data_IF_015162773650
#
_entry.id   IF_015162773650
#
_cell.length_a   1.000
_cell.length_b   1.000
_cell.length_c   1.000
_cell.angle_alpha   90.00
_cell.angle_beta   90.00
_cell.angle_gamma   90.00
#
_symmetry.space_group_name_H-M   'P 1'
#
loop_
_entity.id
_entity.type
_entity.pdbx_description
1 polymer ?
#
# COMPACT_ATOMS: atom_id res chain seq x y z
N UNK A 1 -40.80 8.89 -31.02
CA UNK A 1 -40.56 8.25 -29.54
C UNK A 1 -39.20 8.41 -29.34
N UNK A 2 -39.38 9.20 -28.03
CA UNK A 2 -37.92 9.23 -27.39
C UNK A 2 -38.20 7.92 -26.48
N UNK A 3 -37.43 6.85 -26.32
CA UNK A 3 -36.70 6.14 -25.75
C UNK A 3 -36.14 6.77 -23.94
N UNK A 4 -37.31 6.48 -22.92
CA UNK A 4 -36.49 7.20 -21.59
C UNK A 4 -36.00 5.97 -21.17
N UNK A 5 -34.53 5.92 -21.08
CA UNK A 5 -33.68 5.06 -20.91
C UNK A 5 -33.55 4.78 -18.82
N UNK A 6 -34.71 6.14 -18.07
CA UNK A 6 -34.52 5.75 -16.61
C UNK A 6 -36.03 4.69 -16.61
N UNK A 7 -36.79 4.31 -17.45
CA UNK A 7 -37.52 3.23 -17.05
C UNK A 7 -37.09 1.98 -17.42
N UNK A 8 -35.70 1.93 -18.16
CA UNK A 8 -35.41 0.70 -17.98
C UNK A 8 -34.63 -0.05 -16.96
N UNK A 9 -35.45 -1.18 -16.49
CA UNK A 9 -34.75 -2.28 -14.92
C UNK A 9 -33.07 -1.99 -15.18
N UNK A 10 -32.93 -1.37 -13.96
CA UNK A 10 -31.17 -1.17 -13.51
C UNK A 10 -30.56 -2.74 -13.77
N UNK A 11 -30.91 -3.54 -13.63
CA UNK A 11 -30.46 -4.99 -14.22
C UNK A 11 -30.07 -4.93 -15.72
N UNK A 12 -30.71 -4.13 -16.50
CA UNK A 12 -31.07 -4.52 -17.79
C UNK A 12 -30.14 -3.13 -18.21
N UNK A 13 -29.99 -1.95 -17.75
CA UNK A 13 -29.34 -0.75 -18.03
C UNK A 13 -27.75 -1.64 -17.67
N UNK A 14 -27.38 -1.79 -16.25
CA UNK A 14 -25.85 -2.25 -16.32
C UNK A 14 -25.45 -2.95 -16.84
N UNK A 15 -26.37 -4.06 -17.99
CA UNK A 15 -26.22 -5.38 -18.50
C UNK A 15 -25.36 -4.23 -19.88
N UNK A 16 -26.33 -4.01 -20.14
CA UNK A 16 -26.10 -3.04 -21.47
C UNK A 16 -24.67 -1.57 -21.27
N UNK A 17 -24.29 -1.49 -20.16
CA UNK A 17 -23.31 -0.24 -19.80
C UNK A 17 -22.03 -1.39 -19.63
N UNK A 18 -22.58 -2.85 -19.42
CA UNK A 18 -21.46 -3.57 -19.56
C UNK A 18 -20.44 -3.63 -20.75
N UNK A 19 -21.37 -3.96 -22.05
CA UNK A 19 -20.77 -3.47 -23.29
C UNK A 19 -20.20 -2.38 -23.93
N UNK A 20 -20.48 -1.12 -23.00
CA UNK A 20 -19.90 0.06 -23.41
C UNK A 20 -18.49 -0.05 -23.12
N UNK A 21 -18.09 0.47 -24.15
CA UNK A 21 -16.18 1.41 -23.77
C UNK A 21 -16.65 2.44 -22.36
N UNK A 22 -15.34 2.98 -21.89
CA UNK A 22 -15.26 4.12 -20.89
C UNK A 22 -15.90 5.55 -21.45
N UNK A 23 -15.69 5.47 -22.89
CA UNK A 23 -16.16 6.98 -23.28
C UNK A 23 -17.63 7.26 -23.24
N UNK A 24 -18.27 6.09 -24.09
CA UNK A 24 -19.66 5.76 -24.42
C UNK A 24 -20.35 5.85 -22.78
N UNK A 25 -19.48 5.05 -22.22
CA UNK A 25 -20.36 4.82 -20.61
C UNK A 25 -20.42 6.03 -19.51
N UNK A 26 -19.02 7.09 -19.94
CA UNK A 26 -18.82 8.52 -19.27
C UNK A 26 -19.94 9.16 -19.96
N UNK A 27 -20.83 9.50 -21.09
CA UNK A 27 -21.21 10.13 -22.33
C UNK A 27 -22.50 9.41 -21.26
N UNK A 28 -23.16 8.27 -21.22
CA UNK A 28 -24.57 8.02 -20.81
C UNK A 28 -24.41 8.36 -19.44
N UNK A 29 -23.73 7.96 -18.21
CA UNK A 29 -23.68 8.78 -16.91
C UNK A 29 -23.49 9.94 -17.10
N UNK A 30 -23.22 11.23 -17.31
CA UNK A 30 -23.57 12.67 -17.69
C UNK A 30 -24.88 12.86 -18.16
N UNK A 31 -25.35 12.07 -19.00
CA UNK A 31 -26.69 12.70 -19.60
C UNK A 31 -27.85 13.01 -18.56
N UNK A 32 -28.13 11.98 -17.38
CA UNK A 32 -29.41 12.14 -16.12
C UNK A 32 -28.63 11.93 -14.80
N UNK A 33 -28.68 12.81 -14.00
CA UNK A 33 -28.68 12.46 -12.34
C UNK A 33 -29.19 11.02 -11.84
N UNK A 34 -29.88 10.46 -12.57
CA UNK A 34 -30.09 8.96 -11.93
C UNK A 34 -29.45 7.84 -12.47
N UNK A 35 -29.03 8.12 -13.45
CA UNK A 35 -28.05 7.64 -14.87
C UNK A 35 -26.77 7.73 -13.91
N UNK A 36 -26.35 8.40 -13.31
CA UNK A 36 -25.12 9.23 -12.46
C UNK A 36 -24.74 8.50 -11.38
N UNK A 37 -25.65 8.59 -10.53
CA UNK A 37 -25.90 7.31 -9.34
C UNK A 37 -26.21 6.38 -9.35
N UNK A 38 -26.26 5.26 -10.87
CA UNK A 38 -26.48 3.70 -11.04
C UNK A 38 -25.13 3.38 -11.73
N UNK A 39 -24.65 4.12 -12.63
CA UNK A 39 -23.64 3.53 -13.47
C UNK A 39 -22.06 4.38 -12.83
N UNK A 40 -21.56 4.00 -12.57
CA UNK A 40 -20.10 4.26 -11.93
C UNK A 40 -19.35 3.66 -13.05
N UNK A 41 -18.60 4.70 -14.16
CA UNK A 41 -18.00 4.19 -15.28
C UNK A 41 -16.41 3.88 -14.43
N UNK A 42 -16.22 4.13 -13.41
CA UNK A 42 -14.85 3.41 -12.75
C UNK A 42 -14.72 2.04 -12.12
N UNK A 43 -15.99 2.03 -11.68
CA UNK A 43 -16.42 0.59 -11.23
C UNK A 43 -16.54 -0.87 -12.54
N UNK A 44 -17.64 -0.12 -13.91
CA UNK A 44 -17.70 -1.42 -14.86
C UNK A 44 -16.69 -1.37 -15.83
N UNK A 45 -15.55 -0.40 -16.36
CA UNK A 45 -14.23 -0.62 -17.02
C UNK A 45 -12.78 -0.64 -16.69
N UNK A 46 -12.40 -1.45 -17.31
CA UNK A 46 -10.79 -1.59 -16.68
C UNK A 46 -9.96 -0.33 -16.30
N UNK A 47 -9.12 -0.17 -16.05
CA UNK A 47 -8.36 0.56 -16.04
C UNK A 47 -7.72 0.64 -17.46
N UNK A 48 -6.97 -0.26 -17.70
CA UNK A 48 -6.49 -0.30 -19.30
C UNK A 48 -7.55 0.90 -20.29
N UNK A 49 -9.24 0.29 -21.06
CA UNK A 49 -9.75 1.10 -21.31
C UNK A 49 -9.73 2.90 -20.87
N UNK A 50 -9.76 2.95 -19.86
CA UNK A 50 -9.63 4.29 -19.22
C UNK A 50 -8.40 4.93 -19.75
N UNK A 51 -7.15 4.57 -19.28
CA UNK A 51 -6.37 4.92 -20.02
C UNK A 51 -6.35 5.00 -21.78
N UNK A 52 -6.72 4.01 -21.97
CA UNK A 52 -7.01 4.45 -23.45
C UNK A 52 -7.75 5.20 -23.94
N UNK A 53 -9.04 5.62 -23.32
CA UNK A 53 -9.85 7.23 -23.80
C UNK A 53 -9.22 8.41 -23.11
N UNK A 54 -8.31 8.08 -22.35
CA UNK A 54 -8.11 9.64 -21.49
C UNK A 54 -6.79 9.83 -23.00
N UNK A 55 -5.65 9.17 -23.21
CA UNK A 55 -4.82 9.08 -24.14
C UNK A 55 -5.30 9.79 -25.87
N UNK A 56 -6.67 9.06 -25.84
CA UNK A 56 -6.73 9.30 -27.31
C UNK A 56 -7.53 11.13 -27.07
N UNK A 57 -8.15 11.07 -26.07
CA UNK A 57 -8.85 12.84 -26.15
C UNK A 57 -7.75 13.51 -25.59
N UNK A 58 -6.77 13.51 -25.08
CA UNK A 58 -5.02 14.09 -24.98
C UNK A 58 -4.72 14.41 -26.26
N UNK A 59 -5.01 13.43 -27.56
CA UNK A 59 -4.72 13.57 -28.87
C UNK A 59 -5.25 14.36 -29.45
N UNK A 60 -6.70 14.16 -30.24
CA UNK A 60 -7.46 14.01 -30.98
C UNK A 60 -8.72 14.56 -30.37
N UNK A 61 -8.96 14.99 -29.05
CA UNK A 61 -9.96 16.16 -28.68
C UNK A 61 -9.68 18.05 -28.76
N UNK A 62 -10.40 18.79 -29.41
CA UNK A 62 -10.01 19.72 -29.61
C UNK A 62 -9.89 20.87 -28.39
N UNK A 63 -10.70 20.25 -27.37
CA UNK A 63 -10.93 21.08 -26.45
C UNK A 63 -9.93 20.96 -25.06
N UNK A 64 -9.31 19.46 -25.43
CA UNK A 64 -7.74 19.35 -24.54
C UNK A 64 -6.68 19.76 -25.47
N UNK A 65 -6.67 21.04 -26.77
CA UNK A 65 -5.20 20.76 -27.30
C UNK A 65 -4.74 21.77 -26.26
N UNK A 66 -2.93 21.40 -26.14
CA UNK A 66 -2.29 22.37 -25.05
C UNK A 66 -2.29 21.37 -24.22
N UNK A 67 -3.26 20.47 -23.55
CA UNK A 67 -3.32 20.09 -22.22
C UNK A 67 -2.61 18.82 -22.03
N UNK A 68 -2.35 18.30 -20.86
CA UNK A 68 -1.83 17.03 -20.39
C UNK A 68 -2.90 16.20 -19.30
N UNK A 69 -3.35 15.64 -19.54
CA UNK A 69 -3.78 14.18 -18.87
C UNK A 69 -2.78 13.88 -17.75
N UNK A 70 -3.39 14.59 -16.20
CA UNK A 70 -2.75 13.41 -15.33
C UNK A 70 -3.60 12.20 -14.86
N UNK A 71 -2.80 11.38 -14.58
CA UNK A 71 -3.35 9.66 -15.05
C UNK A 71 -3.64 9.47 -13.42
N UNK A 72 -3.40 10.51 -12.33
CA UNK A 72 -3.44 10.31 -10.56
C UNK A 72 -5.02 10.34 -10.64
N UNK A 73 -5.49 11.74 -11.00
CA UNK A 73 -6.88 12.58 -11.00
C UNK A 73 -8.03 12.50 -12.28
N UNK A 74 -7.35 11.90 -13.03
CA UNK A 74 -8.41 12.05 -14.35
C UNK A 74 -8.70 13.10 -14.99
N UNK A 75 -7.75 14.38 -14.68
CA UNK A 75 -8.12 15.61 -15.15
C UNK A 75 -6.95 16.07 -16.24
N UNK A 76 -7.30 16.88 -17.15
CA UNK A 76 -6.36 17.70 -18.31
C UNK A 76 -6.16 18.64 -17.53
N UNK A 77 -5.07 18.90 -17.50
CA UNK A 77 -4.29 20.24 -16.98
C UNK A 77 -3.18 20.70 -18.14
N UNK A 78 -2.89 22.14 -17.13
CA UNK A 78 -2.09 23.02 -18.22
C UNK A 78 0.02 22.21 -18.20
N UNK A 79 0.60 22.33 -19.07
CA UNK A 79 1.57 21.57 -19.11
C UNK A 79 2.94 22.25 -17.78
N UNK A 80 2.67 23.35 -17.63
CA UNK A 80 3.43 24.12 -16.60
C UNK A 80 2.84 23.10 -14.67
N UNK A 81 1.70 22.74 -15.50
CA UNK A 81 1.56 21.72 -13.88
C UNK A 81 1.92 20.58 -13.84
N UNK A 82 2.90 20.08 -14.92
CA UNK A 82 3.87 18.80 -14.80
C UNK A 82 4.76 19.05 -14.30
N UNK A 83 5.87 18.21 -13.52
CA UNK A 83 6.96 18.47 -13.42
C UNK A 83 7.62 17.92 -14.83
N UNK A 84 8.66 18.51 -14.71
CA UNK A 84 9.54 18.77 -16.26
C UNK A 84 10.23 17.55 -17.16
N UNK A 85 10.26 16.32 -15.58
CA UNK A 85 10.20 14.84 -16.28
C UNK A 85 8.84 14.38 -16.83
N UNK A 86 8.25 15.01 -16.29
CA UNK A 86 6.50 14.36 -16.92
C UNK A 86 6.27 14.97 -18.00
N UNK A 87 6.73 16.76 -18.17
CA UNK A 87 6.32 17.49 -19.49
C UNK A 87 7.20 16.91 -20.49
N UNK A 88 8.21 16.21 -20.72
CA UNK A 88 8.92 16.46 -21.47
C UNK A 88 10.21 15.07 -21.55
N UNK A 89 10.26 14.99 -20.80
CA UNK A 89 11.04 13.49 -20.26
C UNK A 89 10.40 11.93 -21.12
N UNK A 90 11.15 10.72 -20.53
CA UNK A 90 10.63 9.65 -20.69
C UNK A 90 9.22 9.54 -20.19
N UNK A 91 8.40 10.14 -19.69
CA UNK A 91 6.78 10.22 -19.06
C UNK A 91 6.31 11.02 -19.93
N UNK A 92 6.58 11.93 -21.17
CA UNK A 92 5.90 12.77 -21.56
C UNK A 92 4.76 12.55 -22.48
N UNK A 93 3.97 13.20 -23.15
CA UNK A 93 2.97 12.82 -24.15
C UNK A 93 3.79 11.88 -24.93
N UNK A 94 4.73 12.27 -25.82
CA UNK A 94 5.38 11.78 -27.04
C UNK A 94 6.39 10.31 -26.38
N UNK A 95 6.64 10.00 -25.09
CA UNK A 95 7.19 8.42 -24.67
C UNK A 95 6.98 7.39 -25.55
N UNK A 96 7.88 6.86 -26.18
CA UNK A 96 7.57 5.60 -26.89
C UNK A 96 7.24 4.50 -26.16
N UNK A 97 7.45 4.53 -24.33
CA UNK A 97 7.05 3.63 -23.18
C UNK A 97 5.52 3.71 -23.23
N UNK A 98 4.59 3.15 -23.13
CA UNK A 98 3.38 3.47 -23.19
C UNK A 98 3.02 3.13 -21.66
N UNK A 99 4.10 2.34 -21.02
CA UNK A 99 3.63 2.16 -19.56
C UNK A 99 4.33 3.35 -18.82
N UNK A 100 5.34 3.85 -19.19
CA UNK A 100 6.03 5.03 -18.33
C UNK A 100 4.77 5.91 -18.65
N UNK A 101 4.41 6.48 -19.94
CA UNK A 101 3.44 7.67 -20.35
C UNK A 101 1.77 7.44 -19.25
N UNK A 102 1.83 5.87 -18.96
CA UNK A 102 0.47 5.97 -17.84
C UNK A 102 0.83 6.54 -16.86
N UNK A 103 2.05 6.58 -16.34
CA UNK A 103 2.77 6.92 -14.60
C UNK A 103 3.17 8.62 -15.05
N UNK A 104 2.30 8.96 -15.79
CA UNK A 104 1.86 10.73 -15.73
C UNK A 104 1.52 11.38 -14.55
N UNK A 105 1.80 12.49 -13.98
CA UNK A 105 0.79 12.83 -12.96
C UNK A 105 1.24 14.38 -12.80
N UNK A 106 0.09 14.84 -12.32
CA UNK A 106 0.33 16.46 -12.29
C UNK A 106 1.35 16.88 -10.57
N UNK A 107 1.66 17.89 -10.75
CA UNK A 107 2.09 18.63 -9.56
C UNK A 107 1.71 18.21 -8.35
N UNK A 108 0.00 18.82 -8.59
CA UNK A 108 -0.40 18.62 -7.26
C UNK A 108 -0.76 17.21 -6.56
N UNK A 109 -0.89 16.75 -7.82
CA UNK A 109 -1.01 14.85 -7.38
C UNK A 109 0.32 14.22 -6.90
N UNK A 110 0.96 14.60 -7.56
CA UNK A 110 2.49 14.18 -6.91
C UNK A 110 3.47 14.62 -5.63
N UNK A 111 2.74 15.69 -5.24
CA UNK A 111 3.00 16.33 -4.35
C UNK A 111 2.05 16.04 -3.03
N UNK A 112 0.84 15.82 -2.99
CA UNK A 112 -0.36 15.70 -2.32
C UNK A 112 -0.48 14.08 -1.96
N UNK A 113 -0.63 13.45 -2.88
CA UNK A 113 -0.20 11.77 -2.88
C UNK A 113 1.14 10.99 -2.73
N UNK A 114 1.89 11.90 -2.46
CA UNK A 114 3.63 11.57 -2.47
C UNK A 114 3.93 10.94 -3.39
N UNK A 115 3.82 11.28 -4.68
CA UNK A 115 4.07 10.09 -5.89
C UNK A 115 5.58 10.68 -6.21
N UNK A 116 6.28 11.78 -5.61
CA UNK A 116 7.50 12.52 -5.74
C UNK A 116 8.45 11.45 -4.56
N UNK A 117 9.60 11.07 -4.41
CA UNK A 117 10.36 10.67 -3.94
C UNK A 117 10.99 12.07 -2.40
N UNK A 118 10.57 11.67 -1.38
CA UNK A 118 11.11 12.50 -0.14
C UNK A 118 12.17 13.36 -0.18
N UNK A 119 11.87 14.94 -0.35
CA UNK A 119 12.84 15.63 -0.39
C UNK A 119 13.95 15.31 -1.39
N UNK A 120 13.75 14.41 -2.09
CA UNK A 120 14.54 15.12 -3.81
C UNK A 120 13.95 16.39 -4.64
N UNK A 121 15.17 16.15 -5.59
CA UNK A 121 15.12 17.70 -6.45
C UNK A 121 14.21 17.19 -7.73
N UNK A 122 12.60 17.83 -7.52
CA UNK A 122 11.92 17.20 -8.94
C UNK A 122 12.00 18.90 -9.90
N UNK A 123 12.68 19.19 -10.54
CA UNK A 123 12.37 19.98 -11.70
C UNK A 123 11.35 20.43 -12.09
N UNK A 124 10.44 21.58 -11.84
CA UNK A 124 9.20 22.09 -12.37
C UNK A 124 9.19 24.03 -13.23
N UNK A 125 9.21 24.00 -14.01
CA UNK A 125 9.74 25.36 -15.03
C UNK A 125 11.37 25.67 -14.98
N UNK A 126 12.00 25.04 -15.06
CA UNK A 126 13.39 25.29 -14.46
C UNK A 126 13.45 25.10 -13.29
N UNK A 127 12.89 25.00 -12.51
CA UNK A 127 13.01 25.61 -11.16
C UNK A 127 12.79 24.06 -10.03
N UNK A 128 13.73 23.71 -9.36
CA UNK A 128 14.19 22.73 -8.24
C UNK A 128 13.59 22.75 -7.34
N UNK A 129 12.38 21.87 -7.10
CA UNK A 129 11.77 21.90 -5.26
C UNK A 129 12.01 20.54 -4.64
N UNK A 130 11.74 20.70 -4.36
CA UNK A 130 12.03 19.19 -2.89
C UNK A 130 10.47 18.72 -2.15
N UNK A 131 9.23 17.67 -2.86
CA UNK A 131 8.54 17.74 -2.23
C UNK A 131 8.53 17.25 -0.83
N UNK A 132 7.96 17.57 0.34
CA UNK A 132 8.15 16.63 1.71
C UNK A 132 6.67 16.20 2.11
N UNK A 133 6.91 14.89 2.57
CA UNK A 133 5.56 14.02 2.51
C UNK A 133 5.12 14.59 4.20
N UNK A 134 5.67 15.05 4.73
CA UNK A 134 5.15 15.57 6.24
C UNK A 134 4.07 16.73 6.04
N UNK A 135 4.78 17.95 5.70
CA UNK A 135 3.95 18.90 5.59
C UNK A 135 3.24 18.66 4.86
N UNK A 136 3.47 18.06 3.32
CA UNK A 136 2.66 17.82 2.03
C UNK A 136 2.50 19.49 1.30
N UNK A 137 4.56 20.06 1.26
CA UNK A 137 4.29 21.18 0.18
C UNK A 137 5.35 20.58 -0.28
N UNK A 138 5.84 21.38 -1.57
CA UNK A 138 7.11 21.39 -2.38
C UNK A 138 7.77 22.37 -2.07
N UNK A 139 8.91 22.71 -1.57
CA UNK A 139 9.87 24.06 -0.87
C UNK A 139 10.79 23.93 -1.79
N UNK A 140 11.30 25.04 -2.44
CA UNK A 140 13.02 25.12 -2.90
C UNK A 140 14.41 24.73 -2.00
N UNK A 141 15.55 24.42 -2.26
CA UNK A 141 16.56 23.89 -1.46
C UNK A 141 16.66 25.37 -0.59
N UNK A 142 17.07 26.26 -0.44
CA UNK A 142 16.58 27.25 0.78
C UNK A 142 15.71 27.25 1.20
N UNK A 143 14.13 26.89 1.16
CA UNK A 143 13.13 26.43 1.90
C UNK A 143 13.02 25.53 2.34
N UNK A 144 13.47 24.14 1.92
CA UNK A 144 13.15 22.74 2.38
C UNK A 144 12.86 22.37 3.79
N UNK A 145 12.38 21.99 3.84
CA UNK A 145 11.72 21.17 5.75
C UNK A 145 13.19 20.66 6.00
N UNK A 146 14.58 21.39 6.93
CA UNK A 146 14.98 21.19 7.34
C UNK A 146 14.65 20.34 8.52
N UNK A 147 13.94 20.49 9.08
CA UNK A 147 13.37 20.66 10.25
C UNK A 147 12.21 19.82 11.20
N UNK A 148 12.67 18.02 10.55
CA UNK A 148 11.70 17.43 11.24
C UNK A 148 12.69 16.41 11.52
N UNK A 149 13.99 16.44 11.81
CA UNK A 149 15.13 15.41 12.08
C UNK A 149 15.57 15.88 13.17
N UNK A 150 15.75 16.96 13.90
CA UNK A 150 16.18 17.08 15.10
C UNK A 150 15.19 18.02 16.28
N UNK A 151 14.76 17.43 17.06
CA UNK A 151 14.01 17.98 17.85
C UNK A 151 12.81 18.28 17.82
N UNK A 152 11.75 17.38 18.41
CA UNK A 152 10.04 18.19 18.18
C UNK A 152 10.34 19.16 19.56
N UNK A 153 11.24 20.45 19.33
CA UNK A 153 10.76 21.64 20.32
C UNK A 153 9.42 21.94 20.09
N UNK A 154 8.48 22.03 21.69
CA UNK A 154 6.88 22.22 21.39
C UNK A 154 6.64 23.81 21.32
N UNK A 155 7.76 24.79 21.36
CA UNK A 155 7.92 25.80 21.48
C UNK A 155 7.85 26.72 19.61
N UNK A 156 8.17 25.55 18.75
CA UNK A 156 8.18 26.13 16.95
C UNK A 156 6.70 26.37 16.15
N UNK A 157 5.19 26.34 17.37
CA UNK A 157 3.81 26.38 16.98
C UNK A 157 3.73 28.03 16.38
N UNK A 158 4.49 28.62 16.86
CA UNK A 158 4.03 30.38 17.00
C UNK A 158 5.15 31.28 15.64
N UNK A 159 6.10 30.48 14.79
CA UNK A 159 6.37 31.42 13.87
C UNK A 159 5.85 31.34 12.41
N UNK A 160 4.78 32.04 12.64
CA UNK A 160 3.95 32.72 11.59
C UNK A 160 4.70 33.87 10.89
N UNK A 161 5.93 33.37 9.87
CA UNK A 161 6.28 34.46 9.31
C UNK A 161 5.49 34.53 7.76
N UNK A 162 5.13 36.33 8.09
CA UNK A 162 4.68 36.48 6.74
C UNK A 162 5.31 36.35 5.59
N UNK A 163 5.30 35.96 4.80
CA UNK A 163 6.45 36.35 3.59
C UNK A 163 5.24 37.04 2.20
N UNK A 164 5.96 38.75 2.31
CA UNK A 164 4.58 39.81 1.30
C UNK A 164 4.56 39.16 -0.48
N UNK A 165 5.62 38.52 -0.79
CA UNK A 165 6.04 38.58 -2.30
C UNK A 165 5.64 37.44 -3.11
N UNK A 166 4.30 36.80 -2.91
CA UNK A 166 3.56 35.62 -3.31
C UNK A 166 2.07 35.37 -2.98
N UNK A 167 1.44 36.99 -2.80
CA UNK A 167 0.18 36.98 -2.38
C UNK A 167 -0.59 36.72 -3.95
N UNK A 168 -0.76 35.75 -4.32
CA UNK A 168 -2.21 34.84 -5.11
C UNK A 168 -1.88 33.89 -4.35
N UNK A 169 -2.70 33.41 -3.39
CA UNK A 169 -3.75 32.67 -2.70
C UNK A 169 -3.20 31.31 -2.72
N UNK A 170 -2.47 30.83 -2.33
CA UNK A 170 -2.34 29.96 -1.33
C UNK A 170 -2.94 30.20 -0.16
N UNK A 171 -4.29 29.93 0.37
CA UNK A 171 -4.89 30.41 1.61
C UNK A 171 -4.66 29.29 2.58
N UNK A 172 -3.62 29.72 3.05
CA UNK A 172 -3.51 29.12 4.86
C UNK A 172 -3.79 29.46 5.73
N UNK A 173 -5.30 30.34 5.06
CA UNK A 173 -6.22 30.57 5.70
C UNK A 173 -7.33 29.99 5.91
N UNK A 174 -7.67 29.10 4.72
CA UNK A 174 -9.33 28.52 5.36
C UNK A 174 -8.79 26.98 5.87
N UNK A 175 -9.43 27.33 7.43
CA UNK A 175 -9.66 26.06 8.06
C UNK A 175 -9.70 24.88 7.05
N UNK A 176 -9.27 23.71 7.24
CA UNK A 176 -9.64 22.75 6.24
C UNK A 176 -10.56 22.18 6.71
N UNK A 177 -11.78 22.17 6.41
CA UNK A 177 -13.11 21.64 6.38
C UNK A 177 -13.37 20.69 7.15
N UNK A 178 -13.39 19.99 8.65
CA UNK A 178 -13.15 18.89 8.93
C UNK A 178 -14.35 18.09 8.46
N UNK A 179 -13.96 16.87 8.51
CA UNK A 179 -14.98 16.14 7.83
C UNK A 179 -16.48 16.18 8.68
N UNK A 180 -17.46 15.62 8.39
CA UNK A 180 -18.22 15.47 9.12
C UNK A 180 -17.76 14.43 10.22
N UNK A 181 -17.09 13.11 9.65
CA UNK A 181 -16.59 12.06 10.57
C UNK A 181 -15.53 12.58 11.69
N UNK A 182 -14.74 13.50 11.62
CA UNK A 182 -13.69 14.11 12.20
C UNK A 182 -14.58 14.59 13.63
N UNK A 183 -15.27 16.00 13.00
CA UNK A 183 -16.43 16.67 13.86
C UNK A 183 -16.82 15.69 14.99
N UNK A 184 -17.44 14.62 14.39
CA UNK A 184 -18.15 13.51 15.24
C UNK A 184 -17.23 12.76 16.46
N UNK A 185 -16.20 12.60 16.09
CA UNK A 185 -14.94 11.47 16.79
C UNK A 185 -14.71 12.83 17.40
N UNK A 186 -14.46 13.76 17.44
CA UNK A 186 -14.45 15.22 18.37
C UNK A 186 -15.10 15.35 18.85
N UNK A 187 -16.60 15.50 19.16
CA UNK A 187 -17.53 15.89 19.88
C UNK A 187 -18.08 14.99 21.23
N UNK A 188 -17.94 13.67 20.30
CA UNK A 188 -18.26 12.47 21.44
C UNK A 188 -17.24 11.80 22.15
N UNK A 189 -16.35 12.21 21.93
CA UNK A 189 -15.04 11.83 22.97
C UNK A 189 -15.33 10.19 22.21
N UNK A 190 -13.96 9.47 23.24
CA UNK A 190 -13.27 8.02 22.98
C UNK A 190 -14.03 7.54 21.90
N UNK A 191 -15.61 7.07 23.49
CA UNK A 191 -15.98 5.36 23.11
C UNK A 191 -16.94 5.69 21.60
N UNK A 192 -17.75 6.77 21.24
CA UNK A 192 -18.32 6.83 19.80
C UNK A 192 -17.01 6.47 18.67
N UNK A 193 -15.86 6.98 19.06
CA UNK A 193 -14.54 6.75 18.07
C UNK A 193 -13.91 5.10 18.36
N UNK A 194 -14.10 4.62 19.92
CA UNK A 194 -13.55 3.26 19.96
C UNK A 194 -14.50 2.28 19.22
N UNK A 195 -15.79 2.70 19.34
CA UNK A 195 -17.04 1.87 18.80
C UNK A 195 -17.08 1.47 17.33
N UNK A 196 -16.92 2.66 16.54
CA UNK A 196 -16.87 2.73 15.03
C UNK A 196 -15.54 2.03 14.79
N UNK A 197 -14.39 2.74 15.04
CA UNK A 197 -13.17 2.44 14.68
C UNK A 197 -13.09 0.14 14.68
N UNK A 198 -13.52 0.24 16.29
CA UNK A 198 -13.57 -1.72 16.34
C UNK A 198 -14.77 -2.06 15.68
N UNK A 199 -15.60 -1.31 14.95
CA UNK A 199 -16.46 -2.46 13.33
C UNK A 199 -16.11 -2.32 12.27
N UNK A 200 -14.64 -1.51 12.12
CA UNK A 200 -13.66 -1.64 10.70
C UNK A 200 -12.91 -2.28 11.01
N UNK A 201 -12.60 -3.25 10.05
CA UNK A 201 -11.67 -4.10 9.40
C UNK A 201 -9.90 -3.80 9.26
N UNK A 202 -8.87 -4.41 9.23
CA UNK A 202 -7.51 -3.96 9.53
C UNK A 202 -7.66 -3.29 8.23
N UNK A 203 -8.16 -3.42 6.60
CA UNK A 203 -7.76 -2.62 5.69
C UNK A 203 -8.61 -1.25 5.43
N UNK A 204 -9.59 -1.27 5.87
CA UNK A 204 -10.32 -0.29 6.15
C UNK A 204 -9.91 1.22 6.94
N UNK A 205 -9.39 0.82 8.44
CA UNK A 205 -8.40 1.26 9.27
C UNK A 205 -7.37 1.82 8.36
N UNK A 206 -6.56 1.03 7.77
CA UNK A 206 -5.49 1.47 7.38
C UNK A 206 -5.41 2.62 5.78
N UNK A 207 -6.82 2.10 5.49
CA UNK A 207 -7.59 3.03 4.28
C UNK A 207 -7.84 4.66 4.90
N UNK A 208 -8.43 4.61 6.00
CA UNK A 208 -9.17 5.75 7.08
C UNK A 208 -7.92 6.50 7.60
N UNK A 209 -6.75 6.07 7.80
CA UNK A 209 -5.46 6.49 8.52
C UNK A 209 -5.00 6.97 7.20
N UNK A 210 -5.26 6.91 5.84
CA UNK A 210 -4.73 7.72 5.04
C UNK A 210 -5.39 8.81 4.49
N UNK A 211 -6.96 9.15 4.76
CA UNK A 211 -7.74 9.98 4.23
C UNK A 211 -7.81 11.28 5.06
N UNK A 212 -7.27 11.32 6.31
CA UNK A 212 -6.61 12.61 6.91
C UNK A 212 -5.81 12.67 7.54
N UNK A 213 -4.85 13.62 8.32
CA UNK A 213 -4.03 14.03 9.26
C UNK A 213 -4.79 13.48 10.47
N UNK A 214 -6.26 14.01 10.79
CA UNK A 214 -6.86 13.81 11.68
C UNK A 214 -6.39 12.21 12.75
N UNK A 215 -7.18 11.32 11.47
CA UNK A 215 -6.89 9.91 11.58
C UNK A 215 -5.64 9.26 11.18
N UNK A 216 -4.89 9.92 10.42
CA UNK A 216 -3.51 9.19 11.01
C UNK A 216 -3.26 9.32 11.88
N UNK A 217 -3.33 10.29 13.03
CA UNK A 217 -2.82 10.49 14.31
C UNK A 217 -3.87 9.73 15.27
N UNK A 218 -5.13 9.79 15.16
CA UNK A 218 -6.41 8.82 15.90
C UNK A 218 -6.45 7.39 15.92
N UNK A 219 -6.18 7.26 14.09
CA UNK A 219 -6.24 5.83 14.03
C UNK A 219 -4.95 4.80 14.08
N UNK A 220 -5.08 4.25 14.86
CA UNK A 220 -3.86 3.02 15.30
C UNK A 220 -4.51 1.42 15.01
N UNK A 221 -4.79 0.86 13.85
CA UNK A 221 -5.11 -0.21 12.98
C UNK A 221 -4.81 -1.64 14.04
N UNK A 222 -3.82 -1.79 14.37
CA UNK A 222 -3.43 -2.81 15.18
C UNK A 222 -3.81 -3.15 16.71
N UNK A 223 -3.93 -1.83 17.20
CA UNK A 223 -4.59 -1.50 18.51
C UNK A 223 -6.23 -1.48 18.48
N UNK A 224 -6.97 -1.09 17.41
CA UNK A 224 -8.50 -1.10 17.26
C UNK A 224 -9.05 -1.42 16.74
N UNK A 225 -8.12 -2.76 15.70
CA UNK A 225 -9.32 -4.11 14.77
C UNK A 225 -8.67 -4.75 15.68
N UNK A 226 -9.87 -5.54 15.95
CA UNK A 226 -10.19 -7.28 16.59
C UNK A 226 -10.21 -8.42 15.04
N UNK A 227 -10.32 -7.87 14.35
CA UNK A 227 -10.00 -8.73 13.21
C UNK A 227 -8.35 -9.25 12.71
N UNK A 228 -8.26 -9.91 13.69
CA UNK A 228 -6.82 -10.72 13.83
C UNK A 228 -6.25 -11.59 12.18
N UNK A 229 -7.66 -11.93 11.18
CA UNK A 229 -7.56 -13.01 10.36
C UNK A 229 -7.73 -11.52 9.19
N UNK A 230 -8.05 -10.71 9.12
CA UNK A 230 -7.99 -9.85 8.33
C UNK A 230 -6.41 -8.62 8.50
N UNK A 231 -5.57 -8.90 9.20
CA UNK A 231 -4.19 -8.49 10.21
C UNK A 231 -3.29 -9.36 9.28
N UNK A 232 -3.95 -10.73 9.56
CA UNK A 232 -2.81 -11.75 9.04
C UNK A 232 -2.92 -11.65 7.30
N UNK A 233 -3.89 -12.29 6.64
CA UNK A 233 -4.14 -11.72 5.42
C UNK A 233 -3.34 -10.54 5.20
N UNK A 234 -3.27 -9.71 5.56
CA UNK A 234 -3.07 -8.18 5.20
C UNK A 234 -1.38 -8.31 4.57
N UNK A 235 -0.86 -9.09 5.61
CA UNK A 235 0.66 -9.29 5.97
C UNK A 235 0.79 -10.47 5.22
N UNK A 236 -0.14 -11.45 4.88
CA UNK A 236 0.45 -12.35 4.01
C UNK A 236 0.17 -12.27 2.86
N UNK A 237 -0.73 -11.55 2.75
CA UNK A 237 -0.83 -10.74 1.19
C UNK A 237 0.78 -10.38 0.24
N UNK A 238 1.60 -9.72 1.39
CA UNK A 238 2.72 -9.05 1.94
C UNK A 238 3.89 -9.70 1.24
N UNK A 239 3.65 -10.40 2.28
CA UNK A 239 4.81 -11.60 1.96
C UNK A 239 4.51 -12.68 0.52
N UNK A 240 3.99 -13.07 0.40
CA UNK A 240 3.48 -13.95 -0.74
C UNK A 240 4.30 -13.09 -2.20
N UNK A 241 3.45 -11.87 -2.50
CA UNK A 241 4.01 -10.76 -3.32
C UNK A 241 5.89 -10.73 -3.22
N UNK A 242 6.08 -10.68 -1.60
CA UNK A 242 7.73 -10.38 -1.72
C UNK A 242 8.84 -11.69 -1.82
N UNK A 243 7.84 -13.12 -1.58
CA UNK A 243 8.97 -14.35 -2.15
C UNK A 243 9.23 -14.25 -3.30
N UNK A 244 8.85 -13.83 -4.30
CA UNK A 244 9.45 -13.47 -5.36
C UNK A 244 10.49 -12.72 -5.77
N UNK A 245 10.97 -11.51 -5.01
CA UNK A 245 11.73 -10.44 -4.94
C UNK A 245 12.80 -10.41 -3.87
N UNK A 246 13.90 -11.40 -3.62
CA UNK A 246 15.01 -11.92 -2.28
C UNK A 246 15.13 -10.67 -1.78
N UNK A 247 14.11 -9.72 -1.39
CA UNK A 247 14.75 -8.48 -0.60
C UNK A 247 14.85 -8.67 1.02
N UNK A 248 15.63 -8.18 1.68
CA UNK A 248 16.00 -8.37 2.68
C UNK A 248 15.06 -7.20 3.80
N UNK A 249 13.48 -8.00 3.41
CA UNK A 249 12.21 -7.22 4.42
C UNK A 249 11.98 -8.70 5.19
N UNK A 250 11.03 -8.59 6.27
CA UNK A 250 10.42 -9.51 6.94
C UNK A 250 8.87 -8.79 7.71
N UNK A 251 8.18 -9.66 7.91
CA UNK A 251 6.97 -8.98 8.38
C UNK A 251 6.89 -9.35 9.67
N UNK A 252 6.73 -8.23 10.60
CA UNK A 252 6.30 -8.38 12.05
C UNK A 252 5.11 -8.57 12.19
N UNK A 253 4.57 -9.79 13.16
CA UNK A 253 3.45 -10.22 13.08
C UNK A 253 2.72 -9.60 14.06
N UNK A 254 3.51 -8.67 15.09
CA UNK A 254 2.77 -7.59 16.26
C UNK A 254 2.16 -6.48 15.60
N UNK A 255 3.04 -5.75 14.87
CA UNK A 255 2.65 -4.43 14.22
C UNK A 255 2.23 -4.86 12.92
N UNK A 256 2.04 -5.62 12.51
CA UNK A 256 1.31 -5.96 11.19
C UNK A 256 2.00 -5.33 10.21
N UNK A 257 3.65 -5.14 10.16
CA UNK A 257 4.72 -4.17 9.42
C UNK A 257 5.48 -4.93 8.15
N UNK A 258 5.87 -4.75 7.19
CA UNK A 258 6.83 -5.13 6.32
C UNK A 258 8.23 -4.16 6.71
N UNK A 259 9.67 -5.05 7.57
CA UNK A 259 10.23 -4.39 8.07
C UNK A 259 11.85 -4.28 7.60
N UNK A 260 12.63 -3.78 7.55
CA UNK A 260 14.22 -4.23 6.78
C UNK A 260 14.97 -5.16 7.96
N UNK A 261 15.31 -6.63 7.08
CA UNK A 261 16.41 -7.31 7.92
C UNK A 261 16.94 -6.53 9.63
N UNK A 262 17.52 -5.64 9.18
CA UNK A 262 18.01 -4.87 10.44
C UNK A 262 17.78 -4.83 11.71
N UNK A 263 15.63 -4.53 11.15
CA UNK A 263 15.03 -4.12 12.38
C UNK A 263 14.20 -5.75 13.58
N UNK A 264 14.95 -6.84 12.93
CA UNK A 264 14.95 -7.71 13.66
C UNK A 264 15.95 -8.28 14.40
N UNK A 265 16.22 -8.95 15.35
CA UNK A 265 17.35 -10.05 16.01
C UNK A 265 17.17 -10.77 15.04
N UNK A 266 19.02 -11.34 15.15
CA UNK A 266 19.83 -11.82 14.60
C UNK A 266 19.42 -13.55 14.76
N UNK A 267 19.00 -13.47 15.92
CA UNK A 267 18.46 -15.11 16.84
C UNK A 267 17.20 -15.53 15.27
N UNK A 268 16.09 -14.58 15.99
CA UNK A 268 14.65 -14.55 15.09
C UNK A 268 15.22 -14.84 13.34
N UNK A 269 16.23 -13.81 12.90
CA UNK A 269 16.29 -13.99 11.73
C UNK A 269 16.95 -15.71 11.14
N UNK A 270 17.99 -15.85 12.17
CA UNK A 270 18.30 -17.48 11.78
C UNK A 270 17.27 -18.52 12.08
N UNK A 271 16.15 -18.35 13.17
CA UNK A 271 14.84 -18.81 13.00
C UNK A 271 13.84 -18.67 11.79
N UNK A 272 14.53 -17.72 10.79
CA UNK A 272 13.54 -17.60 9.69
C UNK A 272 13.60 -18.91 8.25
N UNK A 273 14.66 -19.77 8.53
CA UNK A 273 14.62 -20.91 7.52
C UNK A 273 13.00 -21.54 7.30
N UNK A 274 13.48 -22.71 5.95
CA UNK A 274 12.28 -23.16 5.81
C UNK A 274 11.70 -24.33 7.52
N UNK A 275 12.88 -24.28 8.08
CA UNK A 275 12.47 -25.58 9.26
C UNK A 275 11.63 -24.73 10.02
N UNK A 276 11.83 -23.23 10.53
CA UNK A 276 10.19 -23.07 11.39
C UNK A 276 8.92 -22.52 10.43
N UNK A 277 8.91 -22.02 9.13
CA UNK A 277 7.83 -22.74 8.64
C UNK A 277 6.94 -23.78 8.95
N UNK A 278 7.72 -25.28 8.92
CA UNK A 278 7.24 -26.18 8.96
C UNK A 278 6.92 -26.25 10.96
N UNK A 279 8.30 -25.85 11.45
CA UNK A 279 7.68 -25.89 12.94
C UNK A 279 6.27 -24.71 13.38
N UNK A 280 5.52 -24.41 12.33
CA UNK A 280 4.54 -23.21 13.28
C UNK A 280 4.77 -21.98 13.54
N UNK A 281 6.34 -21.84 13.88
CA UNK A 281 6.36 -20.84 14.70
C UNK A 281 6.56 -19.47 14.01
N UNK A 282 6.55 -19.55 12.72
CA UNK A 282 6.88 -17.77 11.95
C UNK A 282 6.33 -16.78 12.29
N UNK A 283 5.05 -17.00 12.65
CA UNK A 283 4.18 -15.98 12.58
C UNK A 283 4.53 -15.10 14.52
N UNK A 284 5.35 -15.83 15.54
CA UNK A 284 5.90 -14.95 16.34
C UNK A 284 6.50 -14.36 16.36
N UNK A 285 7.22 -14.25 15.00
CA UNK A 285 8.27 -13.09 14.82
C UNK A 285 7.81 -11.11 15.17
N UNK A 286 8.70 -10.21 15.42
CA UNK A 286 8.62 -9.17 15.94
C UNK A 286 9.93 -8.34 15.81
N UNK A 287 9.37 -6.99 15.30
CA UNK A 287 10.75 -6.22 14.70
C UNK A 287 11.38 -5.51 16.36
N UNK A 288 12.25 -5.35 16.45
CA UNK A 288 13.24 -4.87 17.19
C UNK A 288 12.13 -3.47 18.14
N UNK A 289 11.29 -2.90 17.22
CA UNK A 289 10.33 -1.52 18.38
C UNK A 289 9.14 -2.65 19.03
N UNK A 290 8.84 -3.51 18.61
CA UNK A 290 7.91 -4.24 19.36
C UNK A 290 8.65 -5.24 20.67
N UNK A 291 9.69 -5.90 20.38
CA UNK A 291 10.03 -6.54 21.74
C UNK A 291 10.70 -5.66 22.15
N UNK A 292 10.55 -4.58 22.53
CA UNK A 292 11.43 -3.03 23.27
C UNK A 292 10.22 -2.66 24.08
N UNK A 293 8.60 -2.96 23.34
CA UNK A 293 7.41 -2.41 23.84
C UNK A 293 6.74 -4.07 24.42
N UNK A 294 7.48 -4.87 24.16
CA UNK A 294 7.10 -6.09 25.29
C UNK A 294 7.34 -6.70 26.12
N UNK A 295 8.74 -5.90 26.37
CA UNK A 295 10.02 -6.57 27.63
C UNK A 295 10.50 -5.28 28.33
N UNK A 296 9.95 -4.18 27.75
CA UNK A 296 11.05 -2.80 28.74
C UNK A 296 9.85 -2.64 29.87
N UNK A 297 10.99 -2.10 30.88
CA UNK A 297 10.28 -2.60 31.81
C UNK A 297 9.17 -1.40 32.26
N UNK A 298 9.52 -0.17 31.81
CA UNK A 298 8.73 1.28 31.66
C UNK A 298 7.61 1.35 30.81
N UNK A 299 7.74 0.64 29.29
CA UNK A 299 7.29 0.86 28.13
C UNK A 299 6.55 -0.71 27.67
N UNK A 300 6.59 -1.98 28.69
CA UNK A 300 5.87 -2.79 28.39
C UNK A 300 4.12 -2.49 28.19
N UNK A 301 3.79 -2.63 27.03
CA UNK A 301 2.29 -2.80 26.89
C UNK A 301 1.69 -4.00 26.67
N UNK A 302 1.63 -4.49 28.23
CA UNK A 302 1.50 -6.07 28.86
C UNK A 302 0.12 -5.84 28.26
N UNK A 303 -1.20 -5.66 28.05
CA UNK A 303 -2.22 -5.96 27.23
C UNK A 303 -2.32 -6.51 25.79
N UNK A 304 -1.28 -5.83 25.25
CA UNK A 304 -0.90 -5.89 23.71
C UNK A 304 -0.10 -7.29 24.28
N UNK A 305 0.86 -7.48 25.11
CA UNK A 305 1.61 -8.93 24.85
C UNK A 305 0.42 -10.26 25.18
N UNK A 306 -0.35 -9.72 25.98
CA UNK A 306 -1.39 -10.62 26.44
C UNK A 306 -2.28 -10.97 25.04
N UNK A 307 -2.57 -10.06 24.47
CA UNK A 307 -3.59 -10.04 23.28
C UNK A 307 -2.44 -10.97 22.18
N UNK A 308 -1.45 -10.56 22.03
CA UNK A 308 -0.65 -11.45 21.25
C UNK A 308 -0.55 -13.34 21.44
N UNK A 309 0.30 -13.21 22.76
CA UNK A 309 0.08 -14.66 23.27
C UNK A 309 -0.96 -15.48 23.32
N UNK A 310 -2.41 -14.77 23.04
CA UNK A 310 -3.64 -15.38 22.74
C UNK A 310 -3.77 -15.79 21.38
N UNK A 311 -2.86 -15.39 20.35
CA UNK A 311 -2.90 -15.75 18.92
C UNK A 311 -2.21 -17.18 18.64
N UNK A 312 -2.68 -17.94 18.13
CA UNK A 312 -2.56 -19.05 17.81
C UNK A 312 -3.08 -19.53 16.27
N UNK A 313 -2.01 -20.44 15.70
CA UNK A 313 -2.46 -20.56 14.24
C UNK A 313 -3.99 -21.59 13.94
N UNK A 314 -4.34 -21.70 13.24
CA UNK A 314 -5.64 -22.62 13.15
C UNK A 314 -4.73 -24.05 12.46
N UNK A 315 -5.03 -25.29 12.95
CA UNK A 315 -4.95 -26.21 12.19
C UNK A 315 -5.20 -26.79 11.32
N UNK A 316 -6.43 -26.03 11.09
CA UNK A 316 -6.71 -26.62 9.23
C UNK A 316 -6.27 -25.60 8.31
N UNK A 317 -6.76 -24.23 8.62
CA UNK A 317 -6.25 -23.13 7.48
C UNK A 317 -5.09 -22.64 7.81
N UNK A 318 -3.94 -22.84 8.62
CA UNK A 318 -3.27 -21.79 8.69
C UNK A 318 -3.14 -20.32 9.89
N UNK A 319 -4.15 -20.18 9.26
CA UNK A 319 -4.72 -18.89 9.48
C UNK A 319 -4.46 -18.13 10.74
N UNK A 320 -3.88 -17.40 11.32
CA UNK A 320 -4.13 -16.48 12.55
C UNK A 320 -5.30 -16.29 13.39
N UNK A 321 -5.50 -16.39 14.45
CA UNK A 321 -6.68 -16.35 15.56
C UNK A 321 -6.55 -16.14 16.66
N UNK A 322 -7.67 -15.75 17.80
CA UNK A 322 -7.85 -16.03 19.00
C UNK A 322 -7.82 -17.66 19.55
N UNK A 323 -7.11 -17.98 20.67
CA UNK A 323 -6.92 -19.14 21.27
C UNK A 323 -8.70 -18.73 21.53
N UNK A 324 -9.58 -20.07 21.47
CA UNK A 324 -11.00 -20.18 22.24
C UNK A 324 -12.17 -19.79 21.25
N UNK A 325 -11.49 -18.96 20.34
CA UNK A 325 -12.33 -18.38 18.97
C UNK A 325 -12.32 -18.96 17.74
N UNK A 326 -13.72 -18.89 17.06
CA UNK A 326 -13.70 -19.21 16.10
C UNK A 326 -12.77 -19.10 14.97
N UNK A 327 -12.33 -20.04 13.64
CA UNK A 327 -10.99 -19.47 12.64
C UNK A 327 -12.13 -18.97 11.83
N UNK A 328 -12.16 -17.56 11.75
CA UNK A 328 -12.32 -16.39 10.49
C UNK A 328 -11.80 -16.88 9.55
N UNK A 329 -10.95 -17.55 9.01
CA UNK A 329 -9.97 -17.92 8.12
C UNK A 329 -10.53 -19.21 7.72
N UNK A 330 -11.25 -19.87 8.34
CA UNK A 330 -12.22 -21.17 8.09
C UNK A 330 -13.55 -21.09 7.40
N UNK A 331 -13.96 -19.46 8.02
CA UNK A 331 -15.47 -19.27 7.79
C UNK A 331 -15.66 -18.67 6.73
N UNK A 332 -14.51 -17.93 6.32
CA UNK A 332 -14.13 -17.48 4.77
C UNK A 332 -14.11 -18.04 3.87
N UNK A 333 -12.96 -19.19 4.01
CA UNK A 333 -12.98 -20.37 3.31
C UNK A 333 -13.19 -21.58 3.46
N UNK A 334 -14.30 -21.92 3.76
CA UNK A 334 -14.98 -22.96 4.02
C UNK A 334 -15.95 -23.87 2.82
N UNK A 335 -15.38 -23.27 1.46
CA UNK A 335 -15.82 -24.20 0.37
C UNK A 335 -14.64 -24.62 -0.21
N UNK A 336 -13.36 -23.67 0.10
CA UNK A 336 -12.35 -24.40 -0.09
C UNK A 336 -11.44 -25.19 0.91
N UNK A 337 -11.88 -25.47 1.72
CA UNK A 337 -11.59 -26.47 2.59
C UNK A 337 -12.72 -27.76 2.71
N UNK A 338 -13.76 -27.42 2.26
CA UNK A 338 -14.27 -28.85 1.94
C UNK A 338 -13.89 -29.47 1.37
N UNK A 339 -13.70 -28.45 0.14
CA UNK A 339 -13.16 -29.13 -1.54
C UNK A 339 -12.21 -29.72 -1.31
N UNK A 340 -10.96 -29.21 -0.54
CA UNK A 340 -9.77 -29.52 0.04
C UNK A 340 -9.51 -30.79 0.82
N UNK A 341 -10.42 -31.14 1.68
CA UNK A 341 -11.02 -32.47 2.29
C UNK A 341 -12.15 -33.28 1.45
N UNK A 342 -12.56 -32.93 0.60
CA UNK A 342 -13.26 -33.88 -0.60
C UNK A 342 -11.78 -34.32 -1.56
N UNK A 343 -11.05 -33.91 -2.02
CA UNK A 343 -10.18 -34.33 -2.71
C UNK A 343 -9.26 -35.22 -2.15
N UNK A 344 -8.72 -35.31 -0.90
CA UNK A 344 -8.09 -35.86 -0.40
C UNK A 344 -8.73 -37.26 -0.16
N UNK A 345 -10.12 -37.22 0.77
CA UNK A 345 -10.67 -38.50 0.75
C UNK A 345 -10.65 -39.35 -0.91
N UNK A 346 -10.95 -38.38 -1.49
CA UNK A 346 -10.89 -39.08 -3.39
C UNK A 346 -9.19 -39.86 -3.66
N UNK A 347 -8.18 -38.58 -2.60
CA UNK A 347 -7.07 -39.50 -3.39
C UNK A 347 -6.53 -40.46 -2.00
N UNK A 348 -7.25 -40.97 -1.04
CA UNK A 348 -7.16 -41.84 -0.24
C UNK A 348 -8.05 -43.26 -0.62
N UNK A 349 -9.30 -42.86 -1.03
CA UNK A 349 -10.27 -43.82 -1.88
C UNK A 349 -9.27 -44.39 -3.24
N UNK A 350 -8.69 -43.51 -3.48
CA UNK A 350 -8.12 -43.99 -5.12
C UNK A 350 -6.80 -44.79 -4.37
N UNK A 351 -6.10 -44.52 -3.43
CA UNK A 351 -5.06 -45.00 -2.59
C UNK A 351 -5.25 -45.90 -2.21
N UNK A 352 -6.15 -46.63 -1.56
CA UNK A 352 -6.54 -48.08 -0.97
C UNK A 352 -6.79 -48.95 -2.09
N UNK A 353 -7.37 -48.86 -3.26
CA UNK A 353 -7.42 -49.61 -4.30
C UNK A 353 -6.01 -50.42 -4.67
N UNK A 354 -4.89 -49.79 -3.80
CA UNK A 354 -3.59 -50.46 -4.21
C UNK A 354 -3.97 -51.08 -2.77
N UNK A 355 -3.49 -52.88 -3.24
CA UNK A 355 -3.30 -53.53 -1.99
C UNK A 355 -3.48 -53.78 -0.83
N UNK A 356 -4.90 -53.92 -0.63
CA UNK A 356 -5.46 -54.85 0.33
C UNK A 356 -5.99 -55.89 0.09
N UNK A 357 -5.62 -56.64 -1.37
CA UNK A 357 -6.74 -57.94 -1.69
C UNK A 357 -5.77 -58.92 -2.33
N UNK A 358 -4.31 -58.24 -2.28
CA UNK A 358 -3.21 -59.95 -2.39
C UNK A 358 -2.50 -60.35 -1.40
N UNK A 359 -3.06 -60.46 -0.09
CA UNK A 359 -2.56 -61.55 0.91
C UNK A 359 -3.32 -62.48 1.98
N UNK A 360 -4.59 -62.04 1.50
CA UNK A 360 -5.52 -62.47 2.69
C UNK A 360 -6.06 -64.11 2.68
N UNK A 361 -5.44 -64.96 1.47
CA UNK A 361 -5.88 -66.16 1.03
C UNK A 361 -4.99 -67.53 2.02
N UNK A 362 -4.26 -67.12 3.17
CA UNK A 362 -3.46 -68.19 3.61
C UNK A 362 -3.43 -67.75 5.02
N UNK A 363 -4.77 -67.94 5.90
CA UNK A 363 -4.74 -68.25 7.35
C UNK A 363 -6.15 -68.26 8.05
N UNK A 364 -5.97 -70.18 7.89
CA UNK A 364 -7.11 -70.54 9.16
C UNK A 364 -8.65 -71.10 8.09
N UNK A 365 -8.28 -72.41 7.87
CA UNK A 365 -8.95 -73.32 8.20
C UNK A 365 -8.25 -74.50 9.46
N UNK A 366 -8.41 -73.76 10.70
CA UNK A 366 -8.82 -74.91 11.46
C UNK A 366 -10.06 -74.90 12.57
N UNK A 367 -10.45 -75.90 11.89
CA UNK A 367 -11.97 -76.62 12.34
C UNK A 367 -11.28 -77.31 13.52
N UNK A 368 -12.51 -76.70 15.20
CA UNK A 368 -11.92 -77.50 16.20
C UNK A 368 -13.47 -76.81 17.20
N UNK A 369 -14.07 -77.81 17.03
CA UNK A 369 -15.48 -78.38 18.31
C UNK A 369 -14.28 -77.89 19.19
N UNK A 370 -15.01 -77.09 20.74
CA UNK A 370 -15.31 -77.32 22.03
C UNK A 370 -16.05 -76.02 22.62
N UNK A 371 -17.66 -77.06 22.75
CA UNK A 371 -17.68 -76.66 24.15
C UNK A 371 -17.02 -76.33 25.45
N UNK A 372 -16.84 -75.18 26.55
CA UNK A 372 -16.88 -74.95 27.26
C UNK A 372 -17.11 -73.88 27.98
N UNK A 373 -17.66 -73.88 28.99
CA UNK A 373 -17.52 -72.82 30.24
C UNK A 373 -17.33 -71.36 30.06
N UNK A 374 -18.15 -70.45 30.58
CA UNK A 374 -17.44 -68.99 30.90
C UNK A 374 -16.08 -68.86 31.97
N UNK A 375 -15.71 -67.68 31.83
CA UNK A 375 -16.35 -66.30 32.83
C UNK A 375 -16.02 -65.05 31.65
N UNK A 376 -16.33 -63.91 32.44
CA UNK A 376 -16.73 -62.46 32.20
C UNK A 376 -15.02 -62.03 31.92
N UNK A 377 -15.07 -61.07 31.12
CA UNK A 377 -13.89 -59.82 31.06
C UNK A 377 -14.04 -58.66 32.06
N UNK A 378 -13.35 -58.47 33.16
CA UNK A 378 -13.68 -57.03 34.43
C UNK A 378 -13.28 -56.11 33.39
N UNK A 379 -13.65 -54.97 33.12
CA UNK A 379 -13.39 -53.49 32.42
C UNK A 379 -13.33 -52.88 33.12
N UNK A 380 -11.73 -53.09 33.40
CA UNK A 380 -10.55 -51.73 33.96
C UNK A 380 -10.33 -50.62 33.15
N UNK A 381 -10.98 -49.50 33.68
CA UNK A 381 -10.97 -48.78 32.87
C UNK A 381 -9.80 -47.66 33.48
N UNK A 382 -8.64 -47.67 32.36
CA UNK A 382 -7.31 -46.89 33.04
C UNK A 382 -8.06 -45.55 33.29
N UNK A 383 -7.95 -44.79 34.21
CA UNK A 383 -7.79 -43.55 34.49
C UNK A 383 -6.58 -42.36 33.41
N UNK A 384 -7.46 -41.68 32.65
CA UNK A 384 -6.84 -41.07 32.27
C UNK A 384 -5.82 -39.86 33.47
N UNK A 385 -4.83 -39.59 33.39
CA UNK A 385 -4.35 -38.10 34.36
C UNK A 385 -4.13 -36.86 33.90
N UNK A 386 -4.43 -36.18 34.47
CA UNK A 386 -4.70 -34.77 33.89
C UNK A 386 -4.00 -34.59 33.00
N UNK A 387 -3.73 -33.48 32.29
CA UNK A 387 -2.96 -32.92 31.17
C UNK A 387 -2.20 -31.98 31.94
N UNK A 388 -0.81 -32.07 32.14
CA UNK A 388 0.07 -31.08 32.82
C UNK A 388 0.59 -29.77 32.02
N UNK A 389 -0.09 -28.78 32.45
CA UNK A 389 0.21 -27.24 32.15
C UNK A 389 1.66 -27.01 32.23
N UNK A 390 2.21 -27.41 30.70
CA UNK A 390 3.77 -27.14 30.87
C UNK A 390 3.81 -25.66 30.44
N UNK A 391 3.90 -24.99 31.37
CA UNK A 391 4.40 -23.60 31.42
C UNK A 391 6.15 -22.80 31.85
N UNK A 392 6.81 -23.72 31.28
CA UNK A 392 8.11 -23.98 31.85
C UNK A 392 9.50 -23.13 31.14
N UNK A 393 8.67 -22.37 29.84
CA UNK A 393 10.35 -22.25 29.02
C UNK A 393 10.31 -20.67 28.98
N UNK A 394 9.96 -20.15 30.13
CA UNK A 394 10.11 -18.45 30.33
C UNK A 394 11.43 -18.26 30.74
N UNK A 395 12.33 -19.39 31.20
CA UNK A 395 13.34 -18.95 32.07
C UNK A 395 15.04 -18.37 31.39
N UNK A 396 15.08 -18.14 29.81
CA UNK A 396 15.64 -17.88 29.08
C UNK A 396 15.95 -16.87 28.44
N UNK A 397 15.12 -15.64 28.98
CA UNK A 397 14.95 -14.45 28.55
C UNK A 397 16.11 -13.41 29.26
N UNK A 398 15.85 -13.84 30.10
CA UNK A 398 16.96 -12.96 31.39
C UNK A 398 18.40 -11.73 30.79
N UNK A 399 19.79 -12.71 29.89
CA UNK A 399 20.67 -11.87 29.39
C UNK A 399 20.25 -10.97 28.46
N UNK A 400 18.89 -10.78 27.92
CA UNK A 400 19.32 -9.92 26.48
C UNK A 400 19.47 -8.11 27.02
N UNK A 401 18.88 -7.47 28.29
CA UNK A 401 19.09 -6.25 28.60
C UNK A 401 20.86 -5.57 28.66
N UNK A 402 21.73 -6.27 28.89
CA UNK A 402 23.44 -5.92 29.43
C UNK A 402 23.93 -4.97 28.76
N UNK A 403 23.61 -5.41 27.39
CA UNK A 403 24.09 -4.96 26.39
C UNK A 403 23.77 -3.53 25.24
N UNK A 404 23.10 -2.77 26.10
CA UNK A 404 22.30 -1.62 25.57
C UNK A 404 22.66 -0.32 26.31
N UNK A 405 23.88 -0.35 26.27
CA UNK A 405 24.61 1.18 26.57
C UNK A 405 25.24 1.87 25.71
N UNK A 406 25.22 3.51 25.65
CA UNK A 406 25.36 4.09 24.29
C UNK A 406 27.12 3.56 24.59
N UNK A 407 27.55 3.66 23.47
CA UNK A 407 29.00 3.44 22.96
C UNK A 407 29.39 5.15 23.04
N UNK A 408 30.01 5.60 24.10
CA UNK A 408 30.71 7.40 23.87
C UNK A 408 32.06 6.66 23.11
N UNK A 409 31.56 7.34 21.76
CA UNK A 409 33.16 7.50 20.83
C UNK A 409 33.37 9.12 20.90
N UNK A 410 33.82 9.06 22.05
CA UNK A 410 34.90 10.47 21.89
C UNK A 410 36.43 10.05 21.95
N UNK A 411 37.35 9.77 21.11
CA UNK A 411 38.44 10.54 21.19
C UNK A 411 39.01 10.79 19.89
N UNK A 412 38.95 12.19 19.73
CA UNK A 412 39.92 13.03 19.18
C UNK A 412 41.84 12.58 18.36
N UNK A 413 42.00 12.38 17.43
CA UNK A 413 43.34 11.79 17.02
C UNK A 413 43.16 12.62 15.74
N UNK A 414 44.14 14.11 15.82
CA UNK A 414 44.29 15.15 14.54
C UNK A 414 45.38 14.18 13.61
N UNK A 415 45.87 14.43 12.43
CA UNK A 415 46.87 14.75 11.52
C UNK A 415 46.41 15.29 10.23
N UNK A 416 47.57 15.83 9.97
CA UNK A 416 47.69 16.97 9.18
C UNK A 416 48.33 16.43 7.75
N UNK A 417 48.21 17.51 6.86
CA UNK A 417 48.64 17.10 5.01
C UNK A 417 48.10 16.63 4.17
N UNK A 418 48.00 17.49 3.38
CA UNK A 418 49.13 18.04 2.18
C UNK A 418 48.37 18.35 1.41
N UNK A 419 48.46 19.22 0.73
CA UNK A 419 48.32 20.38 -0.53
C UNK A 419 48.42 19.37 -1.68
N UNK A 420 47.99 19.33 -2.72
CA UNK A 420 49.07 19.28 -4.08
C UNK A 420 47.46 19.56 -5.12
N UNK A 421 48.18 20.79 -5.95
CA UNK A 421 47.82 21.13 -7.41
C UNK A 421 48.13 20.01 -8.55
N UNK A 422 47.64 20.22 -9.38
CA UNK A 422 48.02 20.38 -10.79
C UNK A 422 46.82 20.32 -11.81
N UNK A 423 46.47 20.93 -12.92
CA UNK A 423 46.70 20.44 -14.31
C UNK A 423 45.47 20.18 -15.24
N UNK A 424 45.01 20.49 -15.65
CA UNK A 424 44.51 20.94 -16.64
C UNK A 424 45.01 20.69 -17.72
N UNK A 425 44.91 19.86 -19.02
CA UNK A 425 44.53 20.13 -20.33
C UNK A 425 43.76 19.52 -21.18
N UNK A 426 43.53 20.01 -22.47
CA UNK A 426 43.12 20.74 -23.48
C UNK A 426 42.60 20.52 -24.42
N UNK A 427 42.09 21.37 -24.92
CA UNK A 427 41.71 22.05 -26.62
C UNK A 427 41.72 20.71 -27.37
N UNK A 428 40.37 20.37 -28.03
CA UNK A 428 39.84 20.04 -29.22
C UNK A 428 38.36 20.78 -29.71
N UNK A 429 37.99 21.07 -30.11
CA UNK A 429 38.66 20.97 -31.71
C UNK A 429 37.45 21.47 -32.73
N UNK A 430 37.26 22.46 -33.43
CA UNK A 430 36.38 23.13 -34.41
C UNK A 430 35.75 21.90 -35.36
N UNK A 431 34.67 21.58 -35.30
CA UNK A 431 34.42 20.78 -36.72
C UNK A 431 32.86 21.24 -37.11
N UNK A 432 32.51 22.58 -38.17
CA UNK A 432 31.72 23.06 -38.99
C UNK A 432 31.41 21.68 -39.84
N UNK A 433 30.03 21.76 -40.33
CA UNK A 433 29.43 21.13 -41.68
C UNK A 433 28.12 20.26 -41.08
N UNK A 434 26.97 20.93 -41.74
CA UNK A 434 25.81 20.45 -42.37
C UNK A 434 25.40 22.15 -43.14
N UNK A 435 25.41 21.89 -44.51
CA UNK A 435 24.90 22.84 -45.31
C UNK A 435 23.42 22.47 -46.16
N UNK A 436 22.99 23.33 -46.36
CA UNK A 436 21.38 23.50 -46.17
C UNK A 436 20.71 22.59 -47.53
N UNK A 437 19.67 22.09 -47.51
CA UNK A 437 18.63 21.96 -48.46
C UNK A 437 17.55 22.56 -48.59
N UNK A 438 17.33 23.55 -49.39
CA UNK A 438 16.39 24.45 -50.04
C UNK A 438 15.32 23.52 -50.38
N UNK A 439 14.11 23.15 -49.90
CA UNK A 439 12.89 23.29 -50.58
C UNK A 439 12.36 24.30 -50.49
N UNK A 440 11.62 25.69 -51.62
CA UNK A 440 10.41 25.78 -51.63
C UNK A 440 9.63 25.26 -52.64
N UNK A 441 8.53 25.88 -52.02
CA UNK A 441 7.21 25.77 -53.54
C UNK A 441 6.44 26.03 -52.63
N UNK A 442 5.14 27.26 -53.11
CA UNK A 442 3.56 27.31 -52.91
C UNK A 442 3.19 27.66 -51.66
N UNK A 443 2.97 29.24 -51.65
CA UNK A 443 1.78 29.95 -51.14
C UNK A 443 0.43 29.64 -52.01
N UNK A 444 -0.80 29.63 -51.10
CA UNK A 444 -2.06 30.08 -51.60
C UNK A 444 -2.27 30.88 -50.56
N UNK A 445 -2.55 32.25 -51.16
CA UNK A 445 -3.50 33.29 -50.34
C UNK A 445 -4.44 32.66 -50.56
N UNK A 446 -5.05 33.08 -49.23
CA UNK A 446 -6.62 33.78 -48.44
C UNK A 446 -7.00 34.82 -48.19
N UNK A 447 -7.13 35.87 -48.44
CA UNK A 447 -7.23 36.95 -47.47
C UNK A 447 -8.49 36.78 -46.94
N UNK A 448 -9.05 36.92 -45.54
CA UNK A 448 -10.11 37.39 -44.74
C UNK A 448 -9.86 38.29 -43.93
N UNK A 449 -10.22 39.33 -44.39
CA UNK A 449 -10.07 40.68 -43.29
C UNK A 449 -11.14 40.45 -42.66
N UNK A 450 -11.15 39.89 -41.13
CA UNK A 450 -11.55 40.68 -40.07
C UNK A 450 -11.00 41.74 -38.91
N UNK A 451 -11.48 42.88 -39.20
CA UNK A 451 -11.63 43.51 -38.31
C UNK A 451 -11.36 43.57 -36.52
N UNK A 452 -9.73 43.99 -35.75
CA UNK A 452 -9.72 43.86 -34.64
C UNK A 452 -10.59 45.13 -34.16
N UNK A 453 -10.95 44.88 -32.79
CA UNK A 453 -11.24 46.28 -31.95
C UNK A 453 -9.87 45.81 -30.70
N UNK A 454 -8.86 46.84 -30.55
CA UNK A 454 -7.98 47.28 -29.90
C UNK A 454 -8.32 46.63 -28.33
N UNK A 455 -7.61 46.10 -27.61
CA UNK A 455 -7.43 45.50 -26.17
C UNK A 455 -5.81 46.07 -25.47
N UNK A 456 -6.41 46.73 -24.59
CA UNK A 456 -5.15 47.23 -23.99
C UNK A 456 -4.57 46.54 -22.86
N UNK A 457 -2.94 46.99 -23.19
CA UNK A 457 -2.14 45.89 -22.58
C UNK A 457 -2.07 45.00 -21.42
N UNK A 458 -1.89 43.57 -21.35
CA UNK A 458 -1.22 43.31 -20.69
C UNK A 458 0.40 43.10 -20.12
N UNK A 459 1.08 42.88 -19.05
CA UNK A 459 2.20 42.96 -18.94
C UNK A 459 2.83 41.43 -19.13
N UNK A 460 3.50 40.72 -20.12
CA UNK A 460 4.11 39.60 -20.19
C UNK A 460 4.42 39.34 -19.19
N UNK A 461 3.92 37.90 -18.98
CA UNK A 461 4.02 36.89 -18.19
C UNK A 461 4.85 36.13 -18.87
N UNK A 462 6.92 36.11 -18.01
CA UNK A 462 8.03 35.33 -18.40
C UNK A 462 7.02 33.81 -19.11
N UNK A 463 7.82 33.63 -20.79
CA UNK A 463 7.80 32.70 -21.08
C UNK A 463 8.78 31.05 -20.61
N UNK A 464 8.08 30.37 -20.54
CA UNK A 464 8.20 29.18 -19.22
C UNK A 464 8.27 28.13 -20.09
#
# INVERSE_FOLDING_TARGET
MSLNLETIPVELLLHVAYFLDYGPLLSLSSTSRALHAVIDPDALCSLEEKFAFYQHAERHFPQHAGHLVCFSCWRFRSPDQFGDSKRHGRHGKFSHDARRQRSRFCWECGVTKRLYQHLKGVKRCGVTYYPCHQCGRALTAGRKCVEWTRTADPACSELRYASPWLGETWADGVPRQRSRLERLFEAHGGRVRERVLGMLGYLDLIRLKRTSRYFRRTVDPVRQCRDVYGMWKFVMARVEMWWWFHSGSKSCFWCFRIRSISQFSREQWNHWGWSSFKGGEYWRQRCWECLRRFYHPQLADTEARERFNRQVLCDVCKCLRYRGEECQGCVVRNDAITERERRRRQKLAAKSDYDFWEGGDVLLLVTGDSDVGRPEPVLQWAIGGPPGDDLSDERKIEPWFRNVGPEDEGSVGGSSAAASESDTPGLSGLGEGASSADLSLISLTTDVQRSNPEVNGMPLRPKC
#
